data_IF_413820675780
#
_entry.id   IF_413820675780
#
_cell.length_a   1.000
_cell.length_b   1.000
_cell.length_c   1.000
_cell.angle_alpha   90.00
_cell.angle_beta   90.00
_cell.angle_gamma   90.00
#
_symmetry.space_group_name_H-M   'P 1'
#
loop_
_entity.id
_entity.type
_entity.pdbx_description
1 polymer ?
#
# COMPACT_ATOMS: atom_id res chain seq x y z
N UNK A 1 -3.51 -8.13 -17.96
CA UNK A 1 -2.57 -7.59 -16.84
C UNK A 1 -2.62 -8.35 -15.59
N UNK A 2 -1.66 -8.89 -15.20
CA UNK A 2 -1.01 -9.53 -14.07
C UNK A 2 -0.73 -9.00 -12.51
N UNK A 3 -1.42 -8.70 -11.34
CA UNK A 3 -1.39 -8.16 -10.60
C UNK A 3 -1.03 -9.24 -9.18
N UNK A 4 0.19 -8.98 -8.51
CA UNK A 4 0.90 -9.95 -7.57
C UNK A 4 0.44 -9.30 -6.17
N UNK A 5 -0.31 -9.98 -5.57
CA UNK A 5 -0.02 -9.89 -3.72
C UNK A 5 0.73 -10.69 -2.96
N UNK A 6 1.69 -9.77 -2.35
CA UNK A 6 2.57 -10.22 -1.80
C UNK A 6 2.15 -11.69 -0.79
N UNK A 7 2.35 -12.59 -0.57
CA UNK A 7 1.49 -13.70 0.42
C UNK A 7 2.76 -14.33 1.31
N UNK A 8 3.42 -13.30 1.90
CA UNK A 8 3.86 -13.79 3.18
C UNK A 8 3.48 -13.36 4.49
N UNK A 9 2.47 -12.58 4.62
CA UNK A 9 1.99 -12.16 6.10
C UNK A 9 0.61 -11.23 5.31
N UNK A 10 -0.15 -10.99 6.67
CA UNK A 10 -1.45 -10.08 6.25
C UNK A 10 -2.47 -10.61 5.55
N UNK A 11 -3.17 -9.30 4.95
CA UNK A 11 -4.71 -9.81 4.51
C UNK A 11 -4.64 -10.01 3.13
N UNK A 12 -3.78 -11.21 3.01
CA UNK A 12 -3.74 -11.35 1.13
C UNK A 12 -4.63 -12.19 0.90
N UNK A 13 -5.88 -12.78 0.68
CA UNK A 13 -7.06 -13.19 0.49
C UNK A 13 -7.65 -11.86 0.18
N UNK A 14 -7.99 -10.66 1.17
CA UNK A 14 -8.98 -9.63 0.83
C UNK A 14 -8.41 -8.98 -0.61
N UNK A 15 -6.67 -8.55 -0.57
CA UNK A 15 -6.27 -8.01 -2.10
C UNK A 15 -6.60 -8.63 -2.40
N UNK A 16 -6.72 -10.33 -2.72
CA UNK A 16 -7.04 -11.34 -4.00
C UNK A 16 -8.43 -10.92 -4.92
N UNK A 17 -9.18 -11.02 -3.89
CA UNK A 17 -10.39 -10.29 -4.01
C UNK A 17 -11.10 -9.16 -4.85
N UNK A 18 -10.03 -8.31 -4.40
CA UNK A 18 -10.09 -7.09 -4.94
C UNK A 18 -9.72 -6.48 -6.13
N UNK A 19 -8.42 -7.87 -6.05
CA UNK A 19 -7.75 -7.93 -7.83
C UNK A 19 -9.08 -8.22 -8.78
N UNK A 20 -9.04 -9.24 -8.04
CA UNK A 20 -10.08 -9.85 -8.91
C UNK A 20 -11.29 -9.02 -9.53
N UNK A 21 -12.03 -8.47 -8.36
CA UNK A 21 -12.97 -8.10 -8.51
C UNK A 21 -12.73 -6.41 -9.38
N UNK A 22 -11.37 -5.91 -9.75
CA UNK A 22 -10.79 -4.48 -10.61
C UNK A 22 -10.70 -5.84 -12.13
N UNK A 23 -11.32 -7.31 -12.39
CA UNK A 23 -10.91 -7.68 -13.64
C UNK A 23 -9.83 -8.41 -14.18
N UNK A 24 -9.20 -7.81 -13.44
CA UNK A 24 -7.67 -8.15 -13.68
C UNK A 24 -7.01 -9.82 -13.05
N UNK A 25 -5.82 -10.50 -13.17
CA UNK A 25 -5.28 -11.59 -12.80
C UNK A 25 -4.74 -11.39 -11.63
N UNK A 26 -4.94 -11.97 -10.54
CA UNK A 26 -4.30 -12.20 -9.16
C UNK A 26 -3.22 -12.84 -9.28
N UNK A 27 -2.29 -12.96 -8.52
CA UNK A 27 -1.05 -13.69 -8.31
C UNK A 27 -0.59 -13.67 -7.06
N UNK A 28 -0.88 -14.57 -6.38
CA UNK A 28 0.44 -14.92 -4.92
C UNK A 28 1.42 -14.86 -5.10
N UNK A 29 2.52 -13.68 -4.08
CA UNK A 29 3.87 -13.56 -4.78
C UNK A 29 3.97 -13.92 -3.15
N UNK A 30 5.77 -15.46 -3.43
CA UNK A 30 6.09 -15.84 -2.23
C UNK A 30 7.48 -16.19 -1.91
N UNK A 31 8.07 -15.84 -3.56
CA UNK A 31 9.37 -16.27 -4.26
C UNK A 31 10.01 -15.65 -5.02
N UNK A 32 11.30 -15.08 -5.41
CA UNK A 32 11.66 -13.89 -6.67
C UNK A 32 11.15 -14.64 -7.39
N UNK A 33 10.93 -16.03 -8.01
CA UNK A 33 10.29 -16.21 -9.05
C UNK A 33 9.38 -16.15 -9.58
N UNK A 34 8.07 -15.79 -8.12
CA UNK A 34 7.08 -15.49 -8.81
C UNK A 34 6.62 -13.53 -8.95
N UNK A 35 7.63 -12.76 -9.15
CA UNK A 35 7.70 -11.70 -9.60
C UNK A 35 7.82 -11.48 -10.97
N UNK A 36 8.14 -12.62 -11.24
CA UNK A 36 8.47 -12.67 -12.97
C UNK A 36 7.05 -12.53 -13.55
N UNK A 37 6.89 -11.58 -15.32
CA UNK A 37 5.91 -11.61 -15.68
C UNK A 37 4.79 -10.60 -15.01
N UNK A 38 4.76 -9.99 -13.75
CA UNK A 38 3.98 -9.17 -13.09
C UNK A 38 3.51 -7.68 -13.38
N UNK A 39 3.14 -6.78 -13.76
CA UNK A 39 2.50 -5.90 -14.54
C UNK A 39 2.52 -4.75 -12.95
N UNK A 40 2.41 -5.21 -11.85
CA UNK A 40 1.74 -4.66 -10.56
C UNK A 40 2.35 -5.13 -9.33
N UNK A 41 1.91 -4.94 -8.14
CA UNK A 41 2.22 -5.78 -7.19
C UNK A 41 1.35 -5.01 -5.66
N UNK A 42 0.63 -5.55 -4.98
CA UNK A 42 -0.04 -5.55 -3.93
C UNK A 42 0.77 -5.70 -3.05
N UNK A 43 0.92 -5.16 -1.66
CA UNK A 43 1.60 -4.99 -0.56
C UNK A 43 0.40 -4.98 0.85
N UNK A 44 0.10 -6.00 1.11
CA UNK A 44 -1.03 -6.09 2.19
C UNK A 44 -0.57 -5.39 3.39
N UNK A 45 -1.78 -5.02 4.66
CA UNK A 45 -1.52 -5.03 5.40
C UNK A 45 -1.65 -6.20 6.27
N UNK A 46 -0.57 -5.76 7.55
CA UNK A 46 -0.08 -6.90 8.33
C UNK A 46 0.83 -6.68 9.64
N UNK A 47 1.68 -6.82 9.85
CA UNK A 47 2.31 -6.59 10.58
C UNK A 47 4.32 -6.23 9.66
N UNK A 48 4.48 -4.88 9.77
CA UNK A 48 5.21 -4.41 8.93
C UNK A 48 6.56 -5.14 9.31
N UNK A 49 6.80 -4.59 10.66
CA UNK A 49 8.31 -5.88 11.10
C UNK A 49 8.72 -7.25 10.62
N UNK A 50 7.34 -7.98 10.52
CA UNK A 50 7.34 -9.28 10.31
C UNK A 50 7.47 -9.46 8.71
N UNK A 51 6.80 -8.80 7.89
CA UNK A 51 6.47 -8.57 6.50
C UNK A 51 8.22 -8.63 5.83
N UNK A 52 8.88 -7.15 6.89
CA UNK A 52 10.35 -7.25 6.71
C UNK A 52 11.06 -8.38 6.57
N UNK A 53 11.23 -9.12 7.67
CA UNK A 53 12.34 -10.20 8.30
C UNK A 53 11.70 -11.21 7.09
N UNK A 54 10.70 -11.39 7.30
CA UNK A 54 10.19 -12.54 6.07
C UNK A 54 10.82 -12.32 4.35
N UNK A 55 10.79 -10.88 4.13
CA UNK A 55 11.49 -10.47 3.02
C UNK A 55 12.65 -10.62 2.75
N UNK A 56 13.45 -10.44 3.97
CA UNK A 56 14.78 -11.21 4.07
C UNK A 56 15.07 -12.30 3.78
N UNK A 57 14.50 -12.65 4.92
CA UNK A 57 14.59 -14.59 4.70
C UNK A 57 14.30 -15.12 3.07
N UNK A 58 14.03 -14.75 2.78
CA UNK A 58 13.20 -15.11 1.17
C UNK A 58 14.00 -14.57 0.27
N UNK A 59 14.90 -13.74 0.67
CA UNK A 59 15.64 -13.16 -0.07
C UNK A 59 15.24 -12.24 -1.49
N UNK A 60 14.41 -11.66 -0.88
CA UNK A 60 12.97 -10.69 -2.11
C UNK A 60 12.82 -9.11 -1.75
N UNK A 61 13.82 -8.78 -0.58
CA UNK A 61 14.04 -7.20 -0.13
C UNK A 61 14.67 -6.68 -1.23
N UNK A 62 16.15 -6.62 -1.25
CA UNK A 62 17.16 -6.20 -2.84
C UNK A 62 16.14 -5.98 -4.01
N UNK A 63 16.00 -7.61 -4.61
CA UNK A 63 15.02 -7.64 -6.16
C UNK A 63 13.74 -6.33 -5.98
N UNK A 64 12.92 -6.62 -4.96
CA UNK A 64 11.20 -5.34 -4.91
C UNK A 64 12.44 -4.49 -4.74
N UNK A 65 13.28 -4.10 -3.76
CA UNK A 65 13.60 -2.88 -3.79
C UNK A 65 14.07 -1.88 -5.10
N UNK A 66 15.02 -2.96 -5.96
CA UNK A 66 15.55 -2.39 -7.54
C UNK A 66 14.32 -2.43 -8.44
N UNK A 67 13.44 -3.15 -8.20
CA UNK A 67 12.00 -3.34 -9.16
C UNK A 67 11.18 -1.23 -9.05
N UNK A 68 11.29 -1.61 -7.67
CA UNK A 68 10.70 -0.29 -7.09
C UNK A 68 11.57 1.30 -7.43
N UNK A 69 12.69 0.98 -7.70
CA UNK A 69 13.86 1.73 -8.24
C UNK A 69 13.46 2.09 -9.55
N UNK A 70 13.47 1.17 -10.49
CA UNK A 70 13.20 1.02 -11.88
C UNK A 70 11.97 1.37 -12.24
N UNK A 71 10.91 1.63 -11.21
CA UNK A 71 9.34 2.51 -11.72
C UNK A 71 8.63 1.39 -11.94
N UNK A 72 8.47 0.61 -11.03
CA UNK A 72 7.81 -0.92 -10.82
C UNK A 72 6.48 -0.85 -10.10
N UNK A 73 4.98 -0.79 -10.88
CA UNK A 73 4.14 -0.11 -10.01
C UNK A 73 3.59 -1.06 -8.51
N UNK A 74 3.72 -0.60 -7.84
CA UNK A 74 3.13 -1.06 -6.52
C UNK A 74 2.57 -0.36 -6.04
N UNK A 75 1.14 -0.84 -4.89
CA UNK A 75 0.60 -0.42 -4.18
C UNK A 75 0.55 -1.02 -3.03
N UNK A 76 1.05 0.04 -1.58
CA UNK A 76 1.34 -0.90 -0.22
C UNK A 76 0.01 -0.30 0.60
N UNK A 77 -0.45 -1.46 1.67
CA UNK A 77 -1.61 -0.73 2.55
C UNK A 77 -1.06 -1.03 3.58
N UNK A 78 -1.33 -0.16 4.95
CA UNK A 78 -0.88 0.17 6.41
C UNK A 78 0.21 -0.50 6.25
N UNK A 79 0.60 -2.05 6.73
CA UNK A 79 2.26 -2.07 6.30
C UNK A 79 2.77 -2.01 5.18
N UNK A 80 2.38 -2.10 4.30
CA UNK A 80 2.78 -1.49 3.12
C UNK A 80 2.97 -0.70 2.65
N UNK A 81 2.57 0.91 3.18
CA UNK A 81 2.62 1.98 3.17
C UNK A 81 4.32 1.97 4.64
N UNK A 82 4.52 1.50 5.38
CA UNK A 82 5.85 1.54 6.15
C UNK A 82 6.82 1.25 5.30
N UNK A 83 6.71 0.19 4.57
CA UNK A 83 7.48 -0.79 3.56
C UNK A 83 8.11 0.17 2.40
N UNK A 84 7.31 0.84 1.81
CA UNK A 84 7.12 1.97 0.43
C UNK A 84 7.86 3.24 1.01
N UNK A 85 7.47 3.65 1.93
CA UNK A 85 7.88 5.29 2.77
C UNK A 85 9.06 4.75 3.33
N UNK A 86 9.81 3.74 3.55
CA UNK A 86 10.79 4.20 4.31
C UNK A 86 12.19 3.78 3.58
N UNK A 87 13.06 4.95 3.52
CA UNK A 87 14.58 4.92 2.63
C UNK A 87 15.23 3.48 2.99
N UNK A 88 15.51 2.69 3.81
CA UNK A 88 16.16 1.90 4.46
C UNK A 88 15.27 0.48 3.72
N UNK A 89 14.24 0.46 3.66
CA UNK A 89 13.20 -0.37 3.00
C UNK A 89 13.43 -0.27 1.23
N UNK A 90 12.05 -0.20 1.19
CA UNK A 90 11.25 -0.20 -0.44
C UNK A 90 11.77 0.84 -1.16
N UNK A 91 11.74 2.61 -0.64
CA UNK A 91 12.29 4.07 -0.91
C UNK A 91 11.56 4.23 -2.49
N UNK A 92 10.15 3.77 -1.94
CA UNK A 92 9.67 4.09 -2.83
C UNK A 92 8.46 4.87 -3.07
N UNK A 93 8.33 6.25 -1.57
CA UNK A 93 7.87 7.44 -1.47
C UNK A 93 8.17 8.14 -0.89
N UNK A 94 8.70 9.51 -0.97
CA UNK A 94 9.06 10.60 -0.56
C UNK A 94 8.43 10.99 0.85
N UNK A 95 8.44 10.53 2.15
CA UNK A 95 7.29 10.97 2.97
C UNK A 95 8.34 10.35 4.72
N UNK A 96 7.94 11.04 5.57
CA UNK A 96 7.59 10.35 7.32
C UNK A 96 6.76 9.49 7.61
N UNK A 97 7.18 8.62 7.89
CA UNK A 97 6.39 7.57 8.42
C UNK A 97 6.22 7.62 9.87
N UNK A 98 5.34 7.77 10.26
CA UNK A 98 5.05 7.77 11.94
C UNK A 98 4.04 6.16 12.04
N UNK A 99 4.86 5.56 12.70
CA UNK A 99 4.06 3.76 12.93
C UNK A 99 3.06 4.11 14.51
N UNK A 100 2.13 3.36 14.56
CA UNK A 100 1.27 3.60 15.56
C UNK A 100 0.70 5.14 15.84
N UNK A 101 0.56 5.70 15.42
CA UNK A 101 0.12 6.88 14.91
C UNK A 101 -1.16 7.14 15.57
N UNK A 102 -2.39 6.89 15.60
CA UNK A 102 -3.32 6.73 16.13
C UNK A 102 -3.57 6.90 17.41
N UNK A 103 -2.29 6.11 18.44
CA UNK A 103 -2.57 5.86 19.54
C UNK A 103 -3.67 4.44 20.02
N UNK A 104 -3.26 4.05 21.34
CA UNK A 104 -3.84 2.94 22.10
C UNK A 104 -5.18 3.22 21.90
N UNK A 105 -5.74 4.35 22.11
CA UNK A 105 -7.64 4.47 22.30
C UNK A 105 -7.85 4.30 21.25
N UNK A 106 -7.33 4.25 19.98
CA UNK A 106 -7.97 4.21 18.70
C UNK A 106 -7.08 3.33 17.91
N UNK A 107 -7.11 2.07 18.48
CA UNK A 107 -6.88 0.90 17.56
C UNK A 107 -7.10 0.56 16.23
N UNK A 108 -8.43 0.94 16.24
CA UNK A 108 -9.24 1.05 14.81
C UNK A 108 -10.28 1.83 14.96
N UNK A 109 -10.53 2.75 13.74
CA UNK A 109 -11.85 3.30 14.03
C UNK A 109 -12.00 3.66 12.09
N UNK A 110 -13.32 4.21 12.08
CA UNK A 110 -13.34 3.81 10.38
C UNK A 110 -13.61 5.51 10.21
N UNK A 111 -13.63 6.01 9.34
CA UNK A 111 -14.46 7.54 8.20
C UNK A 111 -14.59 8.08 7.21
N UNK A 112 -15.55 8.75 7.01
CA UNK A 112 -15.54 9.31 5.16
C UNK A 112 -13.92 10.47 5.31
N UNK A 113 -13.45 9.91 4.27
CA UNK A 113 -12.46 10.61 3.62
C UNK A 113 -12.50 11.66 1.94
N UNK A 114 -12.12 12.17 2.23
CA UNK A 114 -11.95 13.48 0.97
C UNK A 114 -10.61 13.02 0.46
N UNK A 115 -10.91 12.14 -0.93
CA UNK A 115 -9.54 11.93 -1.84
C UNK A 115 -9.29 12.90 -3.10
N UNK A 116 -8.39 13.57 -3.28
CA UNK A 116 -7.92 14.19 -4.23
C UNK A 116 -8.35 13.92 -5.65
N UNK A 117 -8.93 15.23 -6.05
CA UNK A 117 -9.85 14.52 -7.03
C UNK A 117 -10.64 13.74 -7.58
N UNK A 118 -11.34 13.13 -6.30
CA UNK A 118 -12.66 12.24 -6.84
C UNK A 118 -14.03 13.08 -5.93
N UNK A 119 -14.89 13.31 -6.65
CA UNK A 119 -16.29 13.45 -6.78
C UNK A 119 -17.00 13.25 -5.17
N UNK A 120 -17.02 11.99 -5.20
CA UNK A 120 -17.19 11.08 -3.70
C UNK A 120 -16.39 10.37 -2.56
N UNK A 121 -16.79 10.70 -1.34
CA UNK A 121 -16.15 10.67 -0.10
C UNK A 121 -15.88 8.93 -0.23
N UNK A 122 -14.62 8.37 0.51
CA UNK A 122 -14.47 7.06 0.44
C UNK A 122 -14.44 6.82 1.83
N UNK A 123 -14.70 5.64 2.61
CA UNK A 123 -15.01 5.19 4.07
C UNK A 123 -13.90 4.40 4.22
N UNK A 124 -12.98 5.14 4.74
CA UNK A 124 -11.81 4.48 5.63
C UNK A 124 -11.84 3.59 6.53
N UNK A 125 -11.19 2.48 6.36
CA UNK A 125 -11.08 1.53 8.08
C UNK A 125 -9.66 2.00 7.79
N UNK A 126 -9.55 1.61 8.92
CA UNK A 126 -8.09 1.87 9.92
C UNK A 126 -8.00 1.26 11.27
N UNK A 127 -6.64 0.30 11.39
CA UNK A 127 -6.46 -0.51 12.12
C UNK A 127 -4.98 -0.34 12.30
N UNK A 128 -4.48 -0.07 13.81
CA UNK A 128 -2.68 -0.28 13.83
C UNK A 128 -2.66 0.80 12.77
N UNK A 129 -3.47 1.79 12.17
CA UNK A 129 -2.06 2.52 11.20
C UNK A 129 -0.94 3.77 11.47
N UNK A 130 -0.41 2.92 10.69
CA UNK A 130 0.72 4.82 10.42
C UNK A 130 -0.26 5.71 9.71
N UNK A 131 0.36 6.76 9.79
CA UNK A 131 0.34 7.47 8.97
C UNK A 131 1.86 8.46 8.28
N UNK A 132 1.68 9.64 7.36
CA UNK A 132 2.60 10.33 7.41
C UNK A 132 2.94 11.64 7.63
N UNK A 133 3.46 12.05 8.04
CA UNK A 133 3.71 13.61 9.03
C UNK A 133 4.04 14.59 7.87
N UNK A 134 4.52 14.22 6.82
CA UNK A 134 5.12 15.09 5.65
C UNK A 134 5.77 13.62 4.78
N UNK A 135 4.98 14.77 3.34
CA UNK A 135 5.57 13.99 1.86
C UNK A 135 6.16 14.82 1.16
N UNK A 136 7.21 15.22 0.81
CA UNK A 136 8.10 15.80 -0.28
C UNK A 136 8.08 15.10 -1.83
N UNK A 137 8.07 16.43 -2.69
CA UNK A 137 8.08 15.97 -4.06
C UNK A 137 9.19 15.09 -4.27
N UNK A 138 8.92 14.21 -5.28
CA UNK A 138 7.82 13.85 -6.33
C UNK A 138 6.36 13.32 -5.71
N UNK A 139 6.66 13.07 -4.61
CA UNK A 139 5.01 12.76 -3.48
C UNK A 139 4.27 13.59 -3.41
N UNK A 140 3.16 13.53 -3.38
CA UNK A 140 1.81 14.27 -3.09
C UNK A 140 0.64 13.69 -2.20
N UNK A 141 0.46 13.77 -1.54
CA UNK A 141 -0.54 13.42 -0.17
C UNK A 141 -1.99 13.13 -1.20
N UNK A 142 -2.76 12.28 -0.99
CA UNK A 142 -4.14 12.17 -1.95
C UNK A 142 -5.21 12.16 -0.85
N UNK A 143 -4.65 11.93 0.60
CA UNK A 143 -5.78 12.01 1.57
C UNK A 143 -4.96 12.93 2.75
N UNK A 144 -5.68 14.12 3.23
CA UNK A 144 -5.23 14.19 4.33
C UNK A 144 -6.17 14.77 5.36
N UNK A 145 -5.89 14.49 6.47
CA UNK A 145 -7.16 14.70 7.43
C UNK A 145 -7.19 15.82 7.92
N UNK A 146 -7.75 15.97 9.16
CA UNK A 146 -8.45 17.88 8.70
C UNK A 146 -7.22 18.15 9.89
N UNK A 147 -6.58 17.13 10.66
CA UNK A 147 -5.53 17.28 12.10
C UNK A 147 -3.47 17.83 10.99
N UNK A 148 -3.89 16.93 10.03
CA UNK A 148 -2.53 17.22 8.81
C UNK A 148 -1.99 15.93 8.69
N UNK A 149 -2.90 14.76 9.39
CA UNK A 149 -2.00 13.72 9.02
C UNK A 149 -1.97 13.16 7.73
N UNK A 150 -1.55 12.52 6.80
CA UNK A 150 -1.51 12.05 5.24
C UNK A 150 -1.48 10.75 5.52
N UNK A 151 -2.68 10.36 5.28
CA UNK A 151 -3.18 8.88 5.33
C UNK A 151 -3.55 7.88 3.60
N UNK A 152 -3.34 8.87 2.59
CA UNK A 152 -2.69 8.36 1.12
C UNK A 152 -2.03 9.36 0.69
N UNK A 153 -1.03 9.08 -0.11
CA UNK A 153 0.18 9.34 -0.86
C UNK A 153 0.30 8.70 -2.40
N UNK A 154 0.85 9.62 -3.12
CA UNK A 154 1.10 8.73 -4.43
C UNK A 154 3.05 9.12 -5.13
N UNK A 155 3.78 8.49 -5.31
CA UNK A 155 4.83 9.18 -5.98
C UNK A 155 4.83 8.15 -7.55
N UNK A 156 4.99 8.70 -8.50
CA UNK A 156 5.02 7.66 -9.76
C UNK A 156 4.43 6.66 -9.87
N UNK A 157 4.54 5.39 -9.90
CA UNK A 157 3.79 4.32 -9.97
C UNK A 157 3.80 3.36 -8.79
N UNK A 158 4.05 4.61 -7.21
CA UNK A 158 4.02 3.62 -5.76
C UNK A 158 2.85 4.57 -5.26
N UNK A 159 2.01 3.84 -5.37
CA UNK A 159 0.40 3.82 -3.89
C UNK A 159 0.28 3.40 -3.01
N UNK A 160 0.73 4.22 -1.74
CA UNK A 160 0.14 4.18 -0.56
C UNK A 160 -1.07 4.62 0.35
N UNK A 161 -1.96 3.49 1.30
CA UNK A 161 -3.04 3.78 2.03
C UNK A 161 -2.72 3.86 3.48
N UNK A 162 -2.90 4.70 4.34
CA UNK A 162 -2.77 4.02 6.29
C UNK A 162 -4.24 3.48 6.20
N UNK A 163 -5.24 3.05 5.60
CA UNK A 163 -6.34 2.59 5.99
C UNK A 163 -6.27 1.19 5.07
N UNK A 164 -7.46 0.47 5.17
CA UNK A 164 -7.55 -0.77 4.67
C UNK A 164 -8.23 -0.41 3.49
N UNK A 165 -8.57 -0.47 2.12
CA UNK A 165 -9.14 -0.82 0.98
C UNK A 165 -9.93 -2.08 0.60
N UNK A 166 -9.18 -3.26 1.24
CA UNK A 166 -9.12 -4.47 0.93
C UNK A 166 -10.55 -5.24 2.10
N UNK A 167 -10.82 -4.36 2.90
CA UNK A 167 -11.76 -4.58 4.22
C UNK A 167 -13.39 -4.28 3.72
N UNK A 168 -13.21 -3.55 3.09
CA UNK A 168 -14.04 -2.44 2.01
C UNK A 168 -14.96 -3.36 0.61
N UNK A 169 -15.94 -3.11 0.17
CA UNK A 169 -16.72 -3.31 -0.76
C UNK A 169 -16.31 -2.55 -1.71
N UNK A 170 -15.48 -1.32 -1.45
CA UNK A 170 -15.37 -0.26 -2.55
C UNK A 170 -14.18 -0.16 -3.49
N UNK A 171 -14.20 -0.83 -4.43
CA UNK A 171 -13.18 -0.74 -5.27
C UNK A 171 -12.46 0.53 -5.74
N UNK A 172 -12.47 0.91 -5.65
CA UNK A 172 -12.25 2.22 -5.95
C UNK A 172 -10.74 2.82 -6.24
N UNK A 173 -9.85 2.12 -4.37
CA UNK A 173 -8.36 2.16 -4.72
C UNK A 173 -7.33 1.06 -6.22
N UNK A 174 -8.14 0.13 -5.66
CA UNK A 174 -7.73 -0.42 -6.42
C UNK A 174 -7.25 -0.34 -8.33
N UNK A 175 -8.45 0.25 -8.68
CA UNK A 175 -9.01 0.35 -9.44
C UNK A 175 -8.10 1.71 -10.19
N UNK A 176 -8.26 2.45 -9.01
CA UNK A 176 -7.40 3.24 -9.08
C UNK A 176 -5.73 2.67 -9.20
N UNK A 177 -5.16 2.35 -8.81
CA UNK A 177 -3.99 1.55 -8.98
C UNK A 177 -3.94 0.89 -10.38
N UNK A 178 -4.59 0.15 -10.88
CA UNK A 178 -4.93 -0.97 -11.89
C UNK A 178 -4.77 0.36 -12.96
N UNK A 179 -5.65 1.06 -12.88
CA UNK A 179 -5.92 1.99 -14.40
C UNK A 179 -5.03 3.19 -14.40
N UNK A 180 -4.41 3.79 -13.63
CA UNK A 180 -3.63 4.72 -13.32
C UNK A 180 -2.57 4.53 -13.75
N UNK A 181 -1.67 3.51 -12.71
CA UNK A 181 -0.45 3.24 -12.26
C UNK A 181 0.03 2.05 -13.45
N UNK A 182 -0.72 1.24 -13.95
CA UNK A 182 -0.08 0.06 -14.62
C UNK A 182 -0.11 0.43 -16.25
#
# INVERSE_FOLDING_TARGET
>A
VVIGVLALQGAVSEHIKMVTACGVTPRSVKTQADLKGLDGLTIPGGESTTIRKLLVREQMLEPLKKLVQQGFPVFGTCAGLVLLAQPDLLNGLKGTVVRNGFGRQRESFETELTVKGWSKPYHGIFIRAPYLSEVQQPAEALVTLADGRIVAAQQNHVLVTSFHPELTGDTRFHRYFVEKMI
#
